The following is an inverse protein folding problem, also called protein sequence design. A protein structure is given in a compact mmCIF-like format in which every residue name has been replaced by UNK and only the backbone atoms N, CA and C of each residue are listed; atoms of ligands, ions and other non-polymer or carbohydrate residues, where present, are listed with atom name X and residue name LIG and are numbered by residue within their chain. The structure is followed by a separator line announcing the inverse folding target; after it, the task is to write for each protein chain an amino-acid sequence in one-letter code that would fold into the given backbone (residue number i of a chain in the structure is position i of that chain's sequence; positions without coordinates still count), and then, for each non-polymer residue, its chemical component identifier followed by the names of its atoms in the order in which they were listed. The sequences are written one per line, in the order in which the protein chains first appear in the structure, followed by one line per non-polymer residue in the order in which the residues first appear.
data_IF_148496751771
#
_entry.id   IF_148496751771
#
_cell.length_a   1.000
_cell.length_b   1.000
_cell.length_c   1.000
_cell.angle_alpha   90.00
_cell.angle_beta   90.00
_cell.angle_gamma   90.00
#
_symmetry.space_group_name_H-M   'P 1'
#
loop_
_entity.id
_entity.type
_entity.pdbx_description
1 polymer ?
#
# COMPACT_ATOMS: atom_id res chain seq x y z
N UNK A 1 -27.14 -11.51 -21.29
CA UNK A 1 -26.67 -12.57 -20.55
C UNK A 1 -25.10 -11.38 -20.58
N UNK A 2 -24.70 -10.43 -21.96
CA UNK A 2 -23.64 -9.86 -21.19
C UNK A 2 -23.50 -8.40 -21.22
N UNK A 3 -25.21 -7.48 -21.22
CA UNK A 3 -25.37 -6.42 -20.88
C UNK A 3 -25.74 -6.57 -19.18
N UNK A 4 -25.90 -7.45 -18.57
CA UNK A 4 -25.85 -7.81 -17.44
C UNK A 4 -24.39 -7.90 -16.64
N UNK A 5 -23.89 -8.50 -16.95
CA UNK A 5 -22.33 -9.50 -16.68
C UNK A 5 -21.86 -7.60 -16.50
N UNK A 6 -22.15 -6.72 -18.08
CA UNK A 6 -21.50 -5.83 -18.09
C UNK A 6 -21.76 -4.91 -16.92
N UNK A 7 -23.06 -4.67 -16.74
CA UNK A 7 -23.30 -3.63 -15.72
C UNK A 7 -23.05 -3.79 -14.10
N UNK A 8 -23.28 -5.26 -13.88
CA UNK A 8 -22.95 -5.71 -12.62
C UNK A 8 -21.29 -5.42 -12.23
N UNK A 9 -20.55 -5.58 -13.41
CA UNK A 9 -19.47 -5.36 -13.40
C UNK A 9 -19.06 -3.80 -13.15
N UNK A 10 -19.41 -2.98 -13.91
CA UNK A 10 -19.60 -1.47 -13.40
C UNK A 10 -19.86 -0.54 -12.22
N UNK A 11 -20.88 -1.97 -11.86
CA UNK A 11 -21.37 -1.24 -10.70
C UNK A 11 -20.54 -1.74 -9.30
N UNK A 12 -20.35 -2.44 -9.22
CA UNK A 12 -19.20 -3.40 -8.79
C UNK A 12 -17.37 -1.93 -8.46
N UNK A 13 -17.06 -2.20 -9.69
CA UNK A 13 -16.15 -1.08 -10.12
C UNK A 13 -16.11 0.17 -9.31
N UNK A 14 -17.41 0.76 -10.06
CA UNK A 14 -18.24 2.11 -9.23
C UNK A 14 -18.31 2.23 -7.83
N UNK A 15 -19.05 1.11 -6.89
CA UNK A 15 -19.03 1.20 -5.90
C UNK A 15 -17.65 0.94 -4.82
N UNK A 16 -16.82 0.10 -5.66
CA UNK A 16 -15.45 -0.32 -5.23
C UNK A 16 -14.51 0.92 -5.36
N UNK A 17 -14.57 1.61 -6.37
CA UNK A 17 -14.16 3.04 -6.45
C UNK A 17 -14.71 3.87 -5.94
N UNK A 18 -15.88 4.29 -5.31
CA UNK A 18 -16.51 5.21 -4.20
C UNK A 18 -16.00 4.77 -2.62
N UNK A 19 -16.01 3.75 -2.50
CA UNK A 19 -15.70 3.08 -1.33
C UNK A 19 -14.10 3.42 -1.06
N UNK A 20 -12.98 2.85 -1.95
CA UNK A 20 -12.11 3.65 -1.82
C UNK A 20 -11.52 5.49 -1.74
N UNK A 21 -12.45 5.82 -2.50
CA UNK A 21 -12.40 7.42 -2.40
C UNK A 21 -12.65 7.74 -0.84
N UNK A 22 -14.00 7.19 -0.65
CA UNK A 22 -14.20 7.83 0.95
C UNK A 22 -13.58 7.49 1.83
N UNK A 23 -13.14 5.90 1.98
CA UNK A 23 -11.77 5.95 2.42
C UNK A 23 -10.74 6.91 2.31
N UNK A 24 -10.32 6.86 1.45
CA UNK A 24 -8.66 8.00 0.69
C UNK A 24 -9.48 9.77 1.29
N UNK A 25 -10.69 10.33 0.80
CA UNK A 25 -11.10 11.37 1.51
C UNK A 25 -10.80 11.13 3.46
N UNK A 26 -11.41 10.26 3.91
CA UNK A 26 -11.32 10.25 4.98
C UNK A 26 -9.97 9.94 5.92
N UNK A 27 -8.80 9.44 5.09
CA UNK A 27 -7.57 9.26 5.75
C UNK A 27 -6.76 10.13 5.15
N UNK A 28 -6.71 11.26 5.84
CA UNK A 28 -5.71 12.51 5.69
C UNK A 28 -4.42 11.93 7.12
N UNK A 29 -3.51 11.81 6.61
CA UNK A 29 -2.39 11.61 7.34
C UNK A 29 -1.38 12.72 8.15
N UNK A 30 -1.86 13.95 7.51
CA UNK A 30 -1.16 15.11 7.74
C UNK A 30 -1.45 16.05 9.64
N UNK A 31 -2.82 15.44 10.02
CA UNK A 31 -2.86 16.16 11.18
C UNK A 31 -1.95 15.65 12.65
N UNK A 32 -0.92 14.70 12.52
CA UNK A 32 -0.21 15.00 13.58
C UNK A 32 1.21 15.68 13.63
N UNK A 33 1.75 15.94 12.06
CA UNK A 33 3.30 17.23 11.88
C UNK A 33 3.00 18.49 13.01
N UNK A 34 2.01 19.05 12.80
CA UNK A 34 1.71 20.53 13.53
C UNK A 34 1.52 20.24 14.67
N UNK A 35 1.36 19.06 15.64
CA UNK A 35 1.58 18.91 16.91
C UNK A 35 3.12 18.67 17.41
N UNK A 36 4.20 18.11 16.14
CA UNK A 36 5.27 17.81 17.03
C UNK A 36 6.21 18.95 16.76
N UNK A 37 5.63 19.95 15.64
CA UNK A 37 6.49 21.16 15.55
C UNK A 37 6.19 22.55 16.24
N UNK A 38 5.42 22.45 17.02
CA UNK A 38 5.49 22.94 18.37
C UNK A 38 4.95 24.24 17.78
N UNK A 39 3.76 24.49 16.66
CA UNK A 39 3.22 25.67 16.23
C UNK A 39 1.39 25.02 16.44
N UNK A 40 1.09 25.52 17.93
CA UNK A 40 0.33 25.12 18.60
C UNK A 40 -0.88 26.58 18.27
N UNK A 41 -1.40 26.58 16.87
CA UNK A 41 -2.55 27.26 16.55
C UNK A 41 -3.37 26.74 17.15
N UNK A 42 -4.35 27.63 17.50
CA UNK A 42 -5.63 28.26 18.56
C UNK A 42 -6.65 26.86 18.26
N UNK A 43 -7.11 25.95 18.65
CA UNK A 43 -8.08 25.10 17.99
C UNK A 43 -9.84 26.09 18.05
N UNK A 44 -9.98 27.28 16.68
CA UNK A 44 -10.99 27.58 16.52
C UNK A 44 -11.77 26.06 16.12
N UNK A 45 -12.91 26.06 16.82
CA UNK A 45 -13.96 25.31 17.08
C UNK A 45 -14.41 24.83 15.62
N UNK A 46 -14.19 23.88 14.97
CA UNK A 46 -14.38 23.73 13.97
C UNK A 46 -15.85 23.48 13.53
N UNK A 47 -16.55 23.69 12.98
CA UNK A 47 -17.72 23.59 12.32
C UNK A 47 -18.02 22.16 12.23
N UNK A 48 -19.98 21.64 12.63
CA UNK A 48 -19.82 20.42 12.98
C UNK A 48 -19.75 19.67 11.28
N UNK A 49 -18.88 19.05 10.98
CA UNK A 49 -18.94 18.57 9.37
C UNK A 49 -19.94 17.50 9.28
N UNK A 50 -20.67 16.74 8.69
CA UNK A 50 -21.33 15.67 8.14
C UNK A 50 -20.48 14.73 8.65
N UNK A 51 -19.44 14.55 7.99
CA UNK A 51 -18.31 13.61 8.12
C UNK A 51 -18.00 12.96 9.71
N UNK A 52 -18.56 13.98 10.89
CA UNK A 52 -17.98 13.62 12.52
C UNK A 52 -19.58 12.51 12.66
N UNK A 53 -20.58 12.69 12.15
CA UNK A 53 -22.44 12.42 12.40
C UNK A 53 -21.76 10.42 12.02
N UNK A 54 -21.26 10.80 11.04
CA UNK A 54 -20.98 9.37 10.36
C UNK A 54 -19.50 8.59 10.98
N UNK A 55 -18.55 9.40 11.47
CA UNK A 55 -17.61 8.67 12.37
C UNK A 55 -18.39 8.19 13.80
N UNK A 56 -19.10 8.35 14.15
CA UNK A 56 -19.76 8.03 15.43
C UNK A 56 -20.42 7.18 15.19
N UNK A 57 -21.30 7.06 14.31
CA UNK A 57 -22.38 5.66 13.87
C UNK A 57 -21.51 4.75 13.62
N UNK A 58 -19.60 4.82 12.89
CA UNK A 58 -18.98 3.61 12.38
C UNK A 58 -18.02 3.35 13.62
N UNK A 59 -18.38 4.26 14.41
CA UNK A 59 -17.52 3.63 16.08
C UNK A 59 -18.80 3.09 16.73
N UNK A 60 -19.80 3.35 16.73
CA UNK A 60 -20.92 2.73 17.23
C UNK A 60 -21.16 1.30 16.99
N UNK A 61 -21.29 0.73 15.42
CA UNK A 61 -21.22 0.23 14.89
C UNK A 61 -19.84 -1.34 15.18
N UNK A 62 -18.60 -0.26 15.25
CA UNK A 62 -17.69 -1.50 14.87
C UNK A 62 -17.48 -1.77 16.56
N UNK A 63 -18.04 -1.42 17.65
CA UNK A 63 -18.46 -1.81 18.68
C UNK A 63 -19.07 -3.24 19.13
N UNK A 64 -19.89 -3.79 17.80
CA UNK A 64 -20.72 -4.92 18.21
C UNK A 64 -20.12 -5.94 17.65
N UNK A 65 -19.10 -5.72 16.85
CA UNK A 65 -18.33 -6.82 16.35
C UNK A 65 -17.18 -7.39 17.24
N UNK A 66 -18.05 -8.84 17.73
CA UNK A 66 -16.92 -10.09 18.63
C UNK A 66 -15.79 -10.33 17.88
N UNK A 67 -14.62 -9.56 18.09
CA UNK A 67 -13.37 -9.43 16.88
C UNK A 67 -12.70 -10.32 17.96
N UNK A 68 -11.83 -11.56 17.63
CA UNK A 68 -11.10 -12.58 18.60
C UNK A 68 -9.69 -11.82 18.97
N UNK A 69 -9.43 -11.93 20.41
CA UNK A 69 -8.28 -10.67 20.94
C UNK A 69 -7.19 -10.84 19.52
N UNK A 70 -6.70 -12.27 19.37
CA UNK A 70 -5.51 -12.31 18.24
C UNK A 70 -5.55 -11.50 16.60
N UNK A 71 -6.70 -11.96 16.90
CA UNK A 71 -6.85 -10.87 14.93
C UNK A 71 -6.90 -9.44 15.34
N UNK A 72 -7.27 -8.81 16.49
CA UNK A 72 -7.43 -7.29 17.44
C UNK A 72 -6.47 -6.82 16.76
N UNK A 73 -4.85 -7.72 17.30
CA UNK A 73 -3.76 -7.40 17.37
C UNK A 73 -2.85 -7.43 16.18
N UNK A 74 -3.79 -8.30 15.22
CA UNK A 74 -2.49 -8.70 13.87
C UNK A 74 -3.27 -7.03 12.78
N UNK A 75 -4.41 -6.79 13.29
CA UNK A 75 -4.85 -5.67 12.41
C UNK A 75 -4.43 -4.26 13.16
N UNK A 76 -4.48 -4.01 14.19
CA UNK A 76 -3.89 -2.93 15.06
C UNK A 76 -2.50 -2.72 14.33
N UNK A 77 -1.61 -3.84 14.11
CA UNK A 77 -0.41 -3.72 14.08
C UNK A 77 -0.21 -3.00 12.35
N UNK A 78 -1.20 -4.19 11.72
CA UNK A 78 -1.52 -3.56 10.30
C UNK A 78 -1.82 -1.96 10.05
N UNK A 79 -2.61 -1.44 10.63
CA UNK A 79 -3.24 -0.34 10.71
C UNK A 79 -1.76 0.96 10.74
N UNK A 80 -1.32 0.71 12.28
CA UNK A 80 -0.10 1.21 12.44
C UNK A 80 1.21 1.36 11.24
N UNK A 81 1.56 0.23 10.60
CA UNK A 81 2.20 0.11 9.41
C UNK A 81 1.41 0.99 8.06
N UNK A 82 0.08 0.96 8.20
CA UNK A 82 -0.19 2.24 7.21
C UNK A 82 -0.46 3.72 7.53
N UNK A 83 -0.21 3.66 8.66
CA UNK A 83 -0.15 5.14 9.43
C UNK A 83 -1.10 5.75 9.91
N UNK A 84 -2.17 4.95 10.13
CA UNK A 84 -3.30 4.61 10.64
C UNK A 84 -3.24 4.81 12.28
N UNK A 85 -3.35 5.72 12.75
CA UNK A 85 -2.63 5.93 14.23
C UNK A 85 -3.41 6.18 15.85
N UNK A 86 -4.82 6.44 15.14
CA UNK A 86 -6.05 6.50 15.70
C UNK A 86 -6.30 5.66 17.12
N UNK A 87 -6.60 6.15 18.31
CA UNK A 87 -6.82 5.09 18.93
C UNK A 87 -8.28 4.61 18.63
N UNK A 88 -9.64 4.93 18.29
CA UNK A 88 -10.79 4.28 17.04
C UNK A 88 -10.19 3.73 15.52
N UNK A 89 -9.22 4.18 15.35
CA UNK A 89 -8.79 3.33 13.83
C UNK A 89 -9.43 2.20 13.80
N UNK A 90 -9.42 1.19 14.62
CA UNK A 90 -9.81 -0.49 14.67
C UNK A 90 -11.28 -0.31 14.71
N UNK A 91 -11.95 0.02 16.07
CA UNK A 91 -13.33 0.05 15.65
C UNK A 91 -14.10 0.66 14.17
N UNK A 92 -13.45 1.66 13.70
CA UNK A 92 -13.66 2.33 12.59
C UNK A 92 -13.71 1.36 11.58
N UNK A 93 -12.01 0.50 11.16
CA UNK A 93 -12.52 -0.51 10.01
C UNK A 93 -13.03 -1.83 10.50
N UNK A 94 -13.53 -2.15 11.65
CA UNK A 94 -14.87 -3.47 11.96
C UNK A 94 -15.86 -2.39 11.15
N UNK A 95 -16.56 -0.99 11.83
CA UNK A 95 -17.38 -0.74 11.33
C UNK A 95 -17.52 -0.22 9.56
N UNK A 96 -16.80 0.07 9.17
CA UNK A 96 -16.52 0.13 7.60
C UNK A 96 -16.90 -1.07 6.85
N UNK A 97 -16.68 -2.37 7.51
CA UNK A 97 -16.53 -3.91 6.94
C UNK A 97 -18.00 -4.30 7.06
N UNK A 98 -18.76 -4.01 8.23
CA UNK A 98 -19.88 -4.00 8.42
C UNK A 98 -20.75 -3.18 7.43
N UNK A 99 -20.74 -2.03 6.89
CA UNK A 99 -21.37 -1.21 6.63
C UNK A 99 -21.33 -1.78 4.91
N UNK A 100 -19.72 -2.12 4.62
CA UNK A 100 -19.76 -2.58 3.35
C UNK A 100 -19.96 -4.14 2.82
N UNK A 101 -20.12 -4.74 3.99
CA UNK A 101 -20.45 -6.04 4.13
C UNK A 101 -21.87 -6.33 4.33
N UNK A 102 -22.86 -5.50 4.55
CA UNK A 102 -23.93 -5.71 4.98
C UNK A 102 -25.11 -4.55 3.43
N UNK A 103 -24.13 -3.53 3.06
CA UNK A 103 -24.77 -2.25 2.51
C UNK A 103 -24.59 -3.16 1.12
N UNK A 104 -23.04 -3.70 0.21
CA UNK A 104 -23.02 -4.17 -0.95
C UNK A 104 -23.86 -5.02 -1.18
N UNK A 105 -24.16 -6.14 0.00
CA UNK A 105 -25.18 -6.92 -0.90
C UNK A 105 -26.34 -6.53 -0.89
N UNK A 106 -26.94 -6.03 -0.04
CA UNK A 106 -28.65 -5.45 0.13
C UNK A 106 -28.65 -4.50 -1.03
N UNK A 107 -27.61 -3.12 -1.17
CA UNK A 107 -27.78 -2.83 -2.68
C UNK A 107 -27.63 -3.60 -3.73
N UNK A 108 -26.99 -4.73 -4.03
CA UNK A 108 -27.01 -5.46 -5.11
C UNK A 108 -27.98 -6.45 -5.22
N UNK A 109 -29.00 -6.50 -3.99
CA UNK A 109 -30.10 -7.57 -4.14
C UNK A 109 -31.24 -6.78 -4.72
N UNK A 110 -31.40 -5.32 -4.27
CA UNK A 110 -32.69 -4.41 -4.90
C UNK A 110 -31.97 -4.00 -6.03
N UNK A 111 -31.03 -3.89 -6.69
CA UNK A 111 -30.18 -3.67 -8.14
C UNK A 111 -30.43 -4.59 -9.07
N UNK A 112 -30.80 -5.81 -8.50
CA UNK A 112 -30.96 -7.55 -9.72
C UNK A 112 -32.25 -8.01 -9.10
N UNK A 113 -33.24 -7.43 -8.40
CA UNK A 113 -34.79 -7.65 -7.87
C UNK A 113 -35.36 -7.51 -9.51
N UNK A 114 -35.33 -6.22 -10.64
CA UNK A 114 -36.01 -6.19 -11.30
C UNK A 114 -35.53 -6.81 -12.46
N UNK A 115 -34.37 -7.57 -12.77
CA UNK A 115 -33.25 -8.18 -13.86
C UNK A 115 -34.23 -9.35 -14.30
N UNK A 116 -34.39 -9.82 -15.20
CA UNK A 116 -34.63 -11.07 -16.14
C UNK A 116 -33.66 -12.20 -15.81
N UNK A 117 -32.87 -12.13 -14.95
CA UNK A 117 -31.37 -13.23 -14.87
C UNK A 117 -32.05 -14.13 -14.22
N UNK A 118 -31.81 -15.29 -14.60
CA UNK A 118 -31.73 -16.43 -13.61
C UNK A 118 -31.47 -16.25 -12.29
N UNK A 119 -32.11 -17.08 -11.11
CA UNK A 119 -32.54 -16.92 -9.95
C UNK A 119 -30.45 -17.28 -9.33
N UNK A 120 -29.99 -18.35 -10.05
CA UNK A 120 -28.52 -18.59 -9.82
C UNK A 120 -27.28 -17.13 -9.86
N UNK A 121 -27.71 -16.83 -10.91
CA UNK A 121 -26.27 -15.44 -11.53
C UNK A 121 -27.22 -13.99 -10.09
N UNK A 122 -28.46 -14.01 -9.86
CA UNK A 122 -28.47 -13.25 -8.87
C UNK A 122 -27.81 -13.55 -7.43
N UNK A 123 -28.15 -15.24 -7.12
CA UNK A 123 -27.10 -15.23 -6.03
C UNK A 123 -25.73 -15.15 -5.59
N UNK A 124 -25.18 -15.82 -7.10
CA UNK A 124 -23.66 -15.20 -7.15
C UNK A 124 -23.22 -14.10 -6.94
N UNK A 125 -24.21 -12.88 -7.56
CA UNK A 125 -23.67 -11.42 -7.67
C UNK A 125 -23.86 -11.33 -6.34
N UNK A 126 -24.76 -11.51 -5.42
CA UNK A 126 -25.14 -10.79 -4.11
C UNK A 126 -23.85 -11.68 -3.07
N UNK A 127 -23.70 -12.63 -3.69
CA UNK A 127 -22.20 -13.43 -3.07
C UNK A 127 -20.95 -12.53 -2.98
N UNK A 128 -20.97 -12.70 -4.43
CA UNK A 128 -19.80 -11.83 -4.81
C UNK A 128 -19.53 -10.42 -4.12
N UNK A 129 -20.85 -9.71 -4.20
CA UNK A 129 -20.63 -8.17 -2.97
C UNK A 129 -20.64 -8.13 -2.07
N UNK A 130 -20.99 -9.28 -1.00
CA UNK A 130 -20.62 -10.16 0.05
C UNK A 130 -19.64 -10.06 -0.05
N UNK A 131 -18.73 -10.70 -0.50
CA UNK A 131 -17.07 -10.92 -0.48
C UNK A 131 -16.50 -9.88 -0.94
N UNK A 132 -16.57 -9.07 -1.53
CA UNK A 132 -15.88 -7.56 -1.93
C UNK A 132 -16.26 -6.83 -0.66
N UNK A 133 -17.26 -6.22 -0.32
CA UNK A 133 -17.38 -5.73 0.80
C UNK A 133 -16.86 -5.98 1.90
N UNK A 134 -16.51 -7.56 1.97
CA UNK A 134 -16.03 -7.91 3.55
C UNK A 134 -14.59 -7.67 3.53
N UNK A 135 -14.07 -8.16 2.17
CA UNK A 135 -12.98 -8.62 2.20
C UNK A 135 -11.90 -7.03 1.54
N UNK A 136 -12.67 -5.83 0.83
CA UNK A 136 -12.35 -4.88 0.51
C UNK A 136 -11.04 -3.94 1.57
N UNK A 137 -12.16 -3.48 2.43
CA UNK A 137 -11.36 -3.11 3.55
C UNK A 137 -9.97 -3.47 4.03
N UNK A 138 -9.84 -4.96 4.43
CA UNK A 138 -8.37 -5.39 4.68
C UNK A 138 -7.38 -5.15 3.67
N UNK A 139 -7.70 -5.52 2.01
CA UNK A 139 -6.97 -5.12 0.90
C UNK A 139 -6.57 -3.80 0.93
N UNK A 140 -7.41 -2.73 1.16
CA UNK A 140 -7.36 -1.94 0.69
C UNK A 140 -5.95 -1.24 2.34
N UNK A 141 -6.22 -1.35 3.59
CA UNK A 141 -5.17 -1.58 4.45
C UNK A 141 -3.62 -2.19 4.25
N UNK A 142 -3.86 -3.42 3.67
CA UNK A 142 -2.59 -3.67 3.70
C UNK A 142 -2.23 -3.45 2.14
N UNK A 143 -2.84 -2.72 0.92
CA UNK A 143 -2.23 -2.16 0.09
C UNK A 143 -1.42 -0.44 0.55
N UNK A 144 -2.45 0.12 1.57
CA UNK A 144 -1.58 1.10 2.31
C UNK A 144 -0.37 1.01 3.25
N UNK A 145 -0.47 0.06 3.84
CA UNK A 145 1.06 -0.29 4.64
C UNK A 145 1.73 -0.90 3.31
N UNK A 146 1.61 -1.48 2.59
CA UNK A 146 2.65 -1.91 1.46
C UNK A 146 3.49 -0.70 0.39
N UNK A 147 2.26 0.26 0.73
CA UNK A 147 2.82 1.51 -0.21
C UNK A 147 3.70 2.60 0.78
N UNK A 148 3.13 2.23 2.14
CA UNK A 148 4.18 3.32 3.04
C UNK A 148 5.07 2.98 3.35
N UNK A 149 5.21 1.46 3.48
CA UNK A 149 6.61 0.79 3.56
C UNK A 149 7.75 1.15 2.19
N UNK A 150 6.75 0.81 1.07
CA UNK A 150 7.95 1.23 -0.07
C UNK A 150 8.38 2.70 -0.08
N UNK A 151 7.20 3.54 -0.05
CA UNK A 151 7.95 5.09 0.09
C UNK A 151 9.10 5.48 1.51
N UNK A 152 8.99 4.68 3.15
CA UNK A 152 9.86 4.58 3.82
C UNK A 152 11.17 3.83 3.36
N UNK A 153 11.00 2.84 2.91
CA UNK A 153 12.55 2.20 1.90
C UNK A 153 13.11 2.96 0.81
N UNK A 154 12.09 3.46 -0.16
CA UNK A 154 12.79 4.63 -0.73
C UNK A 154 13.38 5.88 -0.28
N UNK A 155 12.78 6.57 0.84
CA UNK A 155 13.90 7.24 1.19
C UNK A 155 14.97 7.48 2.51
N UNK A 156 14.94 6.26 2.62
CA UNK A 156 15.99 5.60 3.27
C UNK A 156 17.42 5.56 3.23
N UNK A 157 17.67 5.41 2.01
CA UNK A 157 19.44 5.88 1.67
C UNK A 157 19.72 7.72 1.63
N UNK A 158 18.64 8.45 1.51
CA UNK A 158 18.60 9.75 1.52
C UNK A 158 18.44 10.16 2.98
N UNK A 159 17.94 8.97 4.24
CA UNK A 159 18.14 9.72 5.39
C UNK A 159 19.21 9.02 6.23
N UNK A 160 19.81 8.26 5.07
CA UNK A 160 21.32 7.53 6.20
C UNK A 160 22.50 8.33 5.40
N UNK A 161 22.28 9.10 4.76
CA UNK A 161 22.74 10.06 3.92
C UNK A 161 23.47 11.22 4.98
N UNK A 162 21.81 11.46 5.19
CA UNK A 162 22.26 12.82 5.99
C UNK A 162 22.73 12.55 7.31
N UNK A 163 22.09 11.34 7.70
CA UNK A 163 22.74 10.84 9.04
C UNK A 163 23.81 10.60 9.31
N UNK A 164 24.59 10.21 8.32
CA UNK A 164 26.11 9.97 8.30
C UNK A 164 27.02 12.15 7.93
N UNK A 165 26.35 12.71 7.56
CA UNK A 165 26.58 14.23 7.81
C UNK A 165 26.34 14.59 9.00
N UNK A 166 25.22 14.25 9.59
CA UNK A 166 24.81 15.06 10.57
C UNK A 166 25.95 13.92 12.15
N UNK A 167 26.07 13.18 11.81
CA UNK A 167 26.95 12.94 13.12
C UNK A 167 28.52 12.39 12.75
N UNK A 168 28.94 12.75 11.69
CA UNK A 168 30.42 13.71 10.93
C UNK A 168 30.63 15.02 12.06
N UNK A 169 29.41 15.85 11.48
CA UNK A 169 30.13 16.57 11.84
C UNK A 169 29.63 16.92 13.15
N UNK A 170 29.56 16.00 13.88
CA UNK A 170 30.05 15.74 15.55
C UNK A 170 28.42 15.81 16.58
N UNK A 171 27.21 15.52 15.55
CA UNK A 171 25.67 15.44 16.51
C UNK A 171 25.63 14.16 17.11
N UNK A 172 25.17 14.16 18.31
CA UNK A 172 25.20 12.87 18.65
C UNK A 172 23.89 12.14 17.73
N UNK A 173 23.67 11.07 17.96
CA UNK A 173 22.86 10.46 17.29
C UNK A 173 21.49 10.62 17.17
N UNK A 174 20.78 11.16 18.72
CA UNK A 174 19.58 11.59 19.21
C UNK A 174 19.11 12.89 18.13
N UNK A 175 20.04 13.64 18.02
CA UNK A 175 20.41 15.02 17.48
C UNK A 175 20.19 14.89 15.50
N UNK A 176 20.71 14.01 15.57
CA UNK A 176 21.19 14.07 14.23
C UNK A 176 19.72 13.14 13.93
N UNK A 177 19.23 12.11 14.09
CA UNK A 177 17.89 11.65 13.83
C UNK A 177 16.58 12.95 14.30
N UNK A 178 16.72 13.74 15.13
CA UNK A 178 15.71 14.46 14.67
C UNK A 178 15.89 15.54 13.58
N UNK A 179 17.09 16.21 13.60
CA UNK A 179 17.83 17.20 12.53
C UNK A 179 17.52 16.68 10.98
N UNK A 180 17.99 15.25 11.10
CA UNK A 180 17.18 14.29 9.67
C UNK A 180 15.72 14.10 9.51
N UNK A 181 15.04 13.76 10.81
CA UNK A 181 13.71 14.23 10.54
C UNK A 181 12.87 15.41 9.63
N UNK A 182 13.77 16.47 10.44
CA UNK A 182 13.20 17.78 9.73
C UNK A 182 13.33 17.72 8.54
N UNK A 183 14.43 18.10 8.04
CA UNK A 183 15.08 17.86 6.48
C UNK A 183 14.41 17.30 5.69
N UNK A 184 13.77 15.84 6.36
CA UNK A 184 13.08 15.16 5.18
C UNK A 184 11.58 15.38 5.19
N UNK A 185 10.61 15.81 5.71
CA UNK A 185 9.51 16.24 6.31
C UNK A 185 8.88 16.48 4.85
N UNK A 186 9.43 17.44 3.96
CA UNK A 186 9.11 17.63 2.34
C UNK A 186 9.27 16.42 1.51
N UNK A 187 10.61 15.55 1.40
CA UNK A 187 11.21 15.03 0.44
C UNK A 187 10.37 13.52 0.68
N UNK A 188 10.41 13.10 2.08
CA UNK A 188 10.31 11.98 2.55
C UNK A 188 9.35 11.92 3.88
N UNK A 189 7.84 12.31 3.62
CA UNK A 189 7.18 12.24 4.82
C UNK A 189 7.27 11.18 5.60
N UNK A 190 7.27 9.94 4.90
CA UNK A 190 7.07 8.61 5.85
C UNK A 190 8.05 8.52 6.61
N UNK A 191 9.32 8.81 6.22
CA UNK A 191 10.39 8.30 6.62
C UNK A 191 10.26 9.25 8.61
N UNK A 192 10.53 10.81 7.63
CA UNK A 192 10.67 12.17 8.89
C UNK A 192 9.78 11.58 10.26
N UNK A 193 8.14 11.48 9.71
CA UNK A 193 7.26 11.08 10.78
C UNK A 193 7.86 10.18 11.62
N UNK A 194 8.48 9.00 10.92
CA UNK A 194 9.02 7.69 11.97
C UNK A 194 10.11 8.21 12.93
N UNK A 195 11.10 8.78 12.05
CA UNK A 195 12.25 9.89 12.93
C UNK A 195 11.74 10.44 14.12
N UNK A 196 10.65 11.44 13.80
CA UNK A 196 10.16 12.16 14.79
C UNK A 196 9.63 11.87 15.97
N UNK A 197 8.64 10.41 15.54
CA UNK A 197 8.19 9.26 16.54
C UNK A 197 9.37 8.76 17.68
N UNK A 198 10.52 8.17 17.04
CA UNK A 198 11.32 8.12 17.97
C UNK A 198 12.33 9.38 18.73
N UNK A 199 12.22 10.55 18.11
CA UNK A 199 12.30 11.52 18.99
C UNK A 199 11.77 11.74 20.42
N UNK A 200 10.20 11.50 19.88
CA UNK A 200 8.84 11.92 21.01
C UNK A 200 9.54 10.39 21.88
N UNK A 201 9.80 9.17 21.78
CA UNK A 201 9.91 8.01 22.38
C UNK A 201 11.19 8.85 23.32
N UNK A 202 12.06 8.68 22.58
CA UNK A 202 13.50 9.03 23.38
C UNK A 202 12.76 10.53 24.74
N UNK A 203 12.36 11.70 24.02
CA UNK A 203 12.34 12.62 24.91
C UNK A 203 10.81 12.45 26.27
N UNK A 204 10.07 10.90 25.78
CA UNK A 204 9.34 10.24 26.85
C UNK A 204 10.14 9.58 28.14
N UNK A 205 11.36 9.09 27.56
CA UNK A 205 12.33 8.83 28.69
C UNK A 205 12.83 7.10 28.47
N UNK A 206 12.07 6.60 26.86
CA UNK A 206 12.68 5.29 26.76
C UNK A 206 13.96 5.49 26.15
N UNK A 207 14.42 4.45 26.39
CA UNK A 207 15.71 3.64 26.14
C UNK A 207 15.81 3.75 24.69
N UNK A 208 17.53 4.68 24.51
CA UNK A 208 17.55 4.65 22.76
C UNK A 208 17.28 3.37 21.73
N UNK A 209 17.90 2.17 22.38
CA UNK A 209 17.69 0.52 22.22
C UNK A 209 16.42 0.36 21.68
N UNK A 210 15.37 0.54 23.13
CA UNK A 210 13.90 0.90 22.71
C UNK A 210 13.65 1.46 21.83
N UNK A 211 13.71 2.57 21.78
CA UNK A 211 12.48 3.57 20.55
C UNK A 211 12.89 3.34 18.99
N UNK A 212 14.72 2.71 19.00
CA UNK A 212 15.13 2.33 17.75
C UNK A 212 14.05 0.80 17.46
N UNK A 213 14.16 0.12 18.45
CA UNK A 213 13.25 -1.47 18.16
C UNK A 213 11.97 -1.12 17.88
N UNK A 214 11.10 0.19 18.55
CA UNK A 214 9.74 0.18 18.09
C UNK A 214 9.74 0.74 16.93
N UNK A 215 10.99 1.34 16.19
CA UNK A 215 10.81 1.94 14.95
C UNK A 215 11.14 0.87 13.78
N UNK A 216 11.34 -0.11 13.92
CA UNK A 216 11.72 -1.28 13.71
C UNK A 216 10.73 -2.29 13.40
N UNK A 217 9.78 -2.21 14.28
CA UNK A 217 8.85 -3.53 14.61
C UNK A 217 7.36 -2.63 13.99
N UNK A 218 7.15 -1.11 14.03
CA UNK A 218 6.52 -0.33 13.82
C UNK A 218 6.24 -0.22 11.90
N UNK A 219 7.09 -0.19 11.56
CA UNK A 219 7.79 0.10 10.20
C UNK A 219 7.71 -1.05 9.21
N UNK A 220 7.62 -2.51 9.96
CA UNK A 220 8.15 -3.79 9.24
C UNK A 220 8.87 -3.69 7.84
N UNK A 221 9.42 -2.69 7.94
CA UNK A 221 10.57 -2.46 6.36
C UNK A 221 12.07 -3.14 6.99
N UNK A 222 12.34 -4.48 6.09
CA UNK A 222 13.50 -5.20 6.57
C UNK A 222 14.91 -4.45 6.49
N UNK A 223 15.35 -3.46 5.59
CA UNK A 223 16.18 -2.57 5.35
C UNK A 223 16.57 -1.93 6.50
N UNK A 224 15.22 -1.08 7.02
CA UNK A 224 15.31 -0.28 8.46
C UNK A 224 15.74 -1.56 9.92
N UNK A 225 14.98 -2.67 9.47
CA UNK A 225 15.57 -3.19 11.02
C UNK A 225 17.12 -3.64 11.22
N UNK A 226 17.32 -3.88 9.77
CA UNK A 226 18.99 -4.09 9.64
C UNK A 226 19.87 -3.38 10.10
N UNK A 227 19.24 -1.64 9.91
CA UNK A 227 19.78 -0.33 10.09
C UNK A 227 19.68 -0.36 11.90
N UNK A 228 18.69 -0.26 12.37
CA UNK A 228 18.24 -0.58 13.61
C UNK A 228 19.66 -1.67 14.66
N UNK A 229 19.38 -2.89 13.82
CA UNK A 229 20.21 -3.79 14.80
C UNK A 229 21.68 -3.15 14.45
N UNK A 230 22.24 -2.60 13.33
CA UNK A 230 24.06 -2.39 13.31
C UNK A 230 24.18 -0.77 14.30
N UNK A 231 22.52 0.16 14.29
CA UNK A 231 22.89 1.22 15.10
C UNK A 231 22.97 0.43 17.00
N UNK A 232 22.12 0.02 17.20
CA UNK A 232 21.84 -0.83 18.22
C UNK A 232 23.55 -1.36 19.03
N UNK A 233 24.11 -2.23 17.66
CA UNK A 233 25.27 -2.66 17.50
C UNK A 233 26.66 -1.58 17.95
N UNK A 234 26.24 -0.96 16.93
CA UNK A 234 27.66 0.37 17.15
C UNK A 234 27.37 0.96 18.92
N UNK A 235 26.34 1.36 19.03
CA UNK A 235 25.89 2.41 20.56
C UNK A 235 26.47 1.39 21.32
N UNK A 236 26.45 0.04 21.81
CA UNK A 236 26.54 -0.77 22.66
C UNK A 236 28.37 -1.20 22.45
N UNK A 237 29.10 -1.14 21.43
CA UNK A 237 30.22 -1.29 21.49
C UNK A 237 30.88 -0.53 21.39
N UNK A 238 30.67 1.07 21.05
CA UNK A 238 31.71 2.08 21.13
C UNK A 238 32.31 2.41 19.67
N UNK A 239 31.68 1.06 19.23
CA UNK A 239 32.22 1.33 17.54
C UNK A 239 31.84 2.47 16.48
N UNK A 240 32.55 3.48 15.80
CA UNK A 240 32.03 4.57 15.02
C UNK A 240 30.94 4.71 14.26
N UNK A 241 29.74 5.05 15.17
CA UNK A 241 28.51 4.90 14.37
C UNK A 241 28.04 5.56 12.99
N UNK A 242 29.16 6.71 13.17
CA UNK A 242 29.44 7.26 11.34
C UNK A 242 29.69 6.14 10.22
N UNK A 243 30.91 5.46 10.94
CA UNK A 243 31.20 4.27 10.17
C UNK A 243 30.41 3.09 9.93
N UNK A 244 29.50 2.83 10.32
CA UNK A 244 28.70 1.67 10.21
C UNK A 244 27.47 2.29 9.95
N UNK A 245 27.35 3.88 9.91
CA UNK A 245 25.83 4.19 9.15
C UNK A 245 26.04 4.34 7.43
N UNK A 246 27.63 4.81 6.89
CA UNK A 246 28.52 4.78 5.99
C UNK A 246 28.06 3.27 5.39
N UNK A 247 28.57 2.79 5.77
CA UNK A 247 29.22 1.21 5.15
C UNK A 247 27.48 0.09 4.81
N UNK A 248 26.81 0.90 5.99
CA UNK A 248 25.42 0.58 5.23
C UNK A 248 24.99 1.35 4.48
N UNK A 249 24.71 2.35 4.36
CA UNK A 249 24.00 3.51 3.25
C UNK A 249 24.71 2.66 1.57
N UNK A 250 26.07 2.24 1.63
CA UNK A 250 26.80 2.07 0.49
C UNK A 250 26.08 0.71 -0.10
N UNK A 251 25.81 -0.01 1.21
CA UNK A 251 25.52 -1.31 0.71
C UNK A 251 24.17 -0.95 0.38
N UNK A 252 23.07 -0.01 0.68
CA UNK A 252 21.92 0.20 0.38
C UNK A 252 21.70 0.37 -1.34
N UNK A 253 23.15 1.52 -1.22
CA UNK A 253 23.50 2.16 -2.88
C UNK A 253 23.10 1.15 -3.86
N UNK A 254 24.63 0.27 -3.46
CA UNK A 254 24.80 -1.53 -4.38
C UNK A 254 23.41 -2.02 -4.58
N UNK A 255 22.53 -2.16 -3.73
CA UNK A 255 21.46 -3.15 -3.63
C UNK A 255 20.41 -2.31 -4.36
N UNK A 256 20.79 -1.38 -4.15
CA UNK A 256 19.35 -0.73 -4.94
C UNK A 256 19.40 -0.67 -6.98
N UNK A 257 21.03 -0.62 -6.89
CA UNK A 257 21.73 -1.04 -8.53
C UNK A 257 21.38 -1.84 -8.86
N UNK A 258 21.80 -3.00 -8.30
CA UNK A 258 21.45 -4.42 -8.43
C UNK A 258 19.81 -4.69 -9.02
N UNK A 259 18.83 -4.09 -7.69
CA UNK A 259 17.76 -4.46 -8.06
C UNK A 259 17.11 -3.75 -9.39
N UNK A 260 17.79 -2.37 -9.74
CA UNK A 260 17.61 -1.62 -10.88
C UNK A 260 17.89 -2.92 -12.39
N UNK A 261 19.49 -3.53 -11.48
CA UNK A 261 19.86 -4.36 -13.12
C UNK A 261 19.21 -5.78 -13.14
N UNK A 262 18.67 -6.11 -12.35
CA UNK A 262 17.71 -7.46 -12.21
C UNK A 262 16.86 -7.13 -13.20
N UNK A 263 15.76 -6.00 -12.99
CA UNK A 263 14.47 -5.19 -13.50
C UNK A 263 14.74 -5.42 -14.63
N UNK A 264 15.96 -4.64 -15.25
CA UNK A 264 16.51 -4.27 -16.73
C UNK A 264 16.63 -5.56 -17.50
N UNK A 265 17.31 -6.74 -16.79
CA UNK A 265 17.56 -8.02 -17.42
C UNK A 265 16.43 -8.79 -17.73
N UNK A 266 15.63 -8.65 -16.48
CA UNK A 266 14.01 -9.23 -16.63
C UNK A 266 13.43 -9.24 -17.66
N UNK A 267 13.11 -7.42 -18.49
CA UNK A 267 12.97 -7.15 -19.56
C UNK A 267 13.06 -7.49 -20.40
N UNK A 268 14.10 -8.22 -21.31
CA UNK A 268 14.51 -9.12 -22.44
C UNK A 268 13.85 -10.00 -22.52
N UNK A 269 13.77 -11.00 -21.37
CA UNK A 269 12.54 -11.84 -21.14
C UNK A 269 11.23 -11.94 -21.55
N UNK A 270 10.85 -10.78 -20.71
CA UNK A 270 9.06 -10.48 -21.13
C UNK A 270 8.72 -9.92 -22.34
N UNK A 271 10.37 -9.11 -23.28
CA UNK A 271 10.30 -8.97 -24.51
C UNK A 271 9.33 -9.96 -25.41
N UNK A 272 9.84 -11.02 -25.35
CA UNK A 272 10.09 -12.76 -25.97
C UNK A 272 8.41 -12.97 -26.23
N UNK A 273 7.75 -12.74 -25.79
CA UNK A 273 6.38 -12.79 -25.30
C UNK A 273 5.61 -12.17 -26.20
N UNK A 274 5.45 -10.65 -26.34
CA UNK A 274 5.17 -9.74 -27.46
C UNK A 274 5.63 -10.60 -28.99
N UNK A 275 6.65 -10.78 -29.17
CA UNK A 275 7.44 -11.08 -30.27
C UNK A 275 6.85 -12.50 -30.49
N UNK A 276 6.73 -13.27 -29.81
CA UNK A 276 6.48 -14.73 -30.23
C UNK A 276 4.81 -14.84 -30.69
N UNK A 277 3.79 -13.79 -29.97
CA UNK A 277 2.65 -13.76 -30.20
C UNK A 277 1.85 -12.54 -31.31
N UNK A 278 2.59 -11.45 -31.78
CA UNK A 278 2.56 -10.80 -32.56
C UNK A 278 3.28 -11.05 -33.66
N UNK A 279 4.70 -11.01 -33.57
CA UNK A 279 5.32 -11.19 -34.84
C UNK A 279 5.53 -12.68 -35.70
N UNK A 280 5.83 -13.49 -34.81
CA UNK A 280 5.31 -14.47 -35.00
C UNK A 280 4.20 -15.10 -36.29
N UNK A 281 2.75 -14.73 -35.54
CA UNK A 281 1.51 -15.27 -36.58
C UNK A 281 1.61 -14.41 -37.67
N UNK A 282 2.21 -12.98 -37.93
CA UNK A 282 2.30 -11.95 -38.91
C UNK A 282 2.78 -12.44 -39.83
N UNK A 283 4.03 -13.59 -39.33
CA UNK A 283 5.22 -13.54 -40.62
C UNK A 283 4.98 -14.31 -41.05
N UNK A 284 4.06 -15.03 -40.19
CA UNK A 284 3.05 -16.88 -41.20
C UNK A 284 2.06 -16.44 -42.19
N UNK A 285 1.36 -15.71 -41.69
CA UNK A 285 0.34 -14.50 -42.77
C UNK A 285 0.77 -14.49 -43.79
N UNK A 286 1.75 -13.65 -44.03
CA UNK A 286 2.77 -12.92 -45.30
C UNK A 286 3.51 -14.23 -46.23
N UNK A 287 4.07 -15.05 -45.42
CA UNK A 287 4.75 -15.82 -45.95
C UNK A 287 3.87 -17.44 -46.54
N UNK A 288 3.05 -17.61 -46.15
CA UNK A 288 2.19 -18.84 -46.10
C UNK A 288 0.75 -18.62 -46.88
N UNK A 289 0.66 -17.14 -46.79
CA UNK A 289 -0.66 -16.48 -47.72
C UNK A 289 -0.78 -16.74 -48.81
N UNK A 290 0.21 -16.16 -49.77
CA UNK A 290 0.36 -16.54 -51.29
C UNK A 290 0.36 -17.48 -51.21
N UNK A 291 1.07 -18.57 -50.68
CA UNK A 291 0.97 -20.09 -50.89
C UNK A 291 -0.63 -20.71 -51.01
N UNK A 292 -1.03 -20.50 -49.43
CA UNK A 292 -2.23 -21.19 -49.67
C UNK A 292 -3.36 -20.65 -50.94
N UNK A 293 -3.21 -19.35 -51.05
CA UNK A 293 -4.31 -18.43 -51.97
C UNK A 293 -3.44 -19.86 -53.23
N UNK A 294 -2.76 -19.89 -53.80
CA UNK A 294 -2.45 -20.47 -55.28
C UNK A 294 -3.05 -22.23 -54.92
N UNK A 295 -3.04 -22.38 -53.68
CA UNK A 295 -3.31 -23.85 -53.80
C UNK A 295 -4.68 -24.07 -53.76
N UNK A 296 -5.68 -22.83 -52.98
CA UNK A 296 -7.00 -22.70 -53.33
C UNK A 296 -7.73 -22.67 -54.67
N UNK A 297 -6.62 -21.69 -55.60
CA UNK A 297 -7.53 -21.36 -56.76
C UNK A 297 -6.73 -21.98 -58.13
N UNK A 298 -5.94 -23.17 -57.56
CA UNK A 298 -5.21 -23.98 -58.96
C UNK A 298 -5.23 -25.26 -58.62
N UNK A 299 -4.93 -25.73 -57.47
CA UNK A 299 -5.05 -27.63 -57.21
C UNK A 299 -6.32 -27.34 -56.81
N UNK A 300 -7.48 -27.23 -55.70
CA UNK A 300 -8.64 -27.49 -55.57
C UNK A 300 -9.47 -27.68 -56.88
N UNK A 301 -9.72 -26.48 -58.21
CA UNK A 301 -10.51 -26.78 -58.94
C UNK A 301 -10.13 -28.12 -60.27
N UNK A 302 -8.68 -28.14 -60.01
CA UNK A 302 -8.21 -29.62 -61.00
C UNK A 302 -7.92 -30.86 -60.26
N UNK A 303 -8.53 -30.66 -58.93
CA UNK A 303 -8.86 -32.48 -58.28
C UNK A 303 -9.84 -32.36 -57.48
N UNK A 304 -11.20 -31.53 -57.96
CA UNK A 304 -12.45 -31.44 -58.12
C UNK A 304 -13.53 -31.51 -59.77
N UNK A 305 -12.20 -31.63 -60.64
CA UNK A 305 -12.86 -31.74 -62.15
C UNK A 305 -13.93 -30.85 -62.72
N UNK A 306 -14.09 -29.87 -62.03
CA UNK A 306 -14.88 -28.18 -62.11
C UNK A 306 -14.23 -27.76 -63.04
#
# INVERSE_FOLDING_TARGET
MTAILLSTLIFVAVASAAAVVGLRMWVRPQEYIERVTGTAVEQEEAPVHPSLVFRDLLNRLGSFVPASPKDMTVMQRRLVRAGIRGPNALKLLYGAKLVLGIGLPLVMTVAVWGSAAEAFNKFVAVMAAAGVGFFGPNEYVNWMSRRRQREIRRGLPNALDLLVVCVESGLGLDQAILQVAKELEHAHPEISEEFAMVNLELKAGKRRAEALRNLAERTAVDDLKKLVAVLIQADRFGTGVAQSLRAHADFMRVQARQAAEEKAAKLGVKLVFPIFFCILPSLFVVTVGPVAVKIVRELIPMMTGI
#
